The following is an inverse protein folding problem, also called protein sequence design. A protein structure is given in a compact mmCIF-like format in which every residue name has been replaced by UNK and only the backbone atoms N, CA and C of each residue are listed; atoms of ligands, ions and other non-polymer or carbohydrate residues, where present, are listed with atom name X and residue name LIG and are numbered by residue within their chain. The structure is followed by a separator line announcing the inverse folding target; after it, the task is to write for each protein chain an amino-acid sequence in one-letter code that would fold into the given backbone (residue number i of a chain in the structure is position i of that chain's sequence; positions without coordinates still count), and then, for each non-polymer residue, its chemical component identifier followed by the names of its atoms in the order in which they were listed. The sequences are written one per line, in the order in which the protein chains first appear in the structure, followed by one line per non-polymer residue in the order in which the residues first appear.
data_IF_068100318407
#
_entry.id   IF_068100318407
#
_cell.length_a   1.000
_cell.length_b   1.000
_cell.length_c   1.000
_cell.angle_alpha   90.00
_cell.angle_beta   90.00
_cell.angle_gamma   90.00
#
_symmetry.space_group_name_H-M   'P 1'
#
loop_
_entity.id
_entity.type
_entity.pdbx_description
1 polymer ?
#
# COMPACT_ATOMS: atom_id res chain seq x y z
N UNK A 1 7.64 19.20 2.60
CA UNK A 1 5.65 18.80 1.39
C UNK A 1 5.35 17.18 2.35
N UNK A 2 4.33 17.34 3.15
CA UNK A 2 3.57 16.35 3.70
C UNK A 2 3.48 15.16 2.61
N UNK A 3 4.22 14.18 2.22
CA UNK A 3 3.73 13.21 1.67
C UNK A 3 2.74 12.49 1.84
N UNK A 4 1.51 12.74 1.07
CA UNK A 4 0.77 12.15 0.89
C UNK A 4 0.07 10.59 1.22
N UNK A 5 0.65 10.14 2.13
CA UNK A 5 0.88 8.64 2.26
C UNK A 5 -0.83 8.08 2.65
N UNK A 6 -1.87 8.30 2.91
CA UNK A 6 -2.41 7.56 2.41
C UNK A 6 -3.06 7.14 1.24
N UNK A 7 -2.45 8.66 0.35
CA UNK A 7 -2.97 8.28 -1.25
C UNK A 7 -2.10 7.90 -2.19
N UNK A 8 -0.90 7.46 -1.25
CA UNK A 8 0.08 6.75 -2.16
C UNK A 8 -0.22 5.29 -2.15
N UNK A 9 -0.16 5.10 -0.57
CA UNK A 9 -1.11 3.59 -0.06
C UNK A 9 -2.24 3.09 -1.22
N UNK A 10 -3.08 4.19 -0.86
CA UNK A 10 -4.56 3.77 -1.85
C UNK A 10 -3.94 3.69 -3.64
N UNK A 11 -3.46 3.92 -4.41
CA UNK A 11 -2.73 4.31 -5.39
C UNK A 11 -1.90 2.49 -5.25
N UNK A 12 -1.09 2.28 -4.94
CA UNK A 12 -0.70 1.30 -5.02
C UNK A 12 -0.96 -0.20 -4.32
N UNK A 13 -2.38 0.28 -3.61
CA UNK A 13 -3.22 -1.28 -3.57
C UNK A 13 -4.09 -1.41 -4.64
N UNK A 14 -4.79 0.07 -5.17
CA UNK A 14 -5.49 -0.31 -6.38
C UNK A 14 -4.52 -1.24 -7.44
N UNK A 15 -3.03 -0.29 -7.63
CA UNK A 15 -1.94 -1.12 -8.57
C UNK A 15 -2.26 -2.73 -8.45
N UNK A 16 -1.59 -3.11 -7.22
CA UNK A 16 -1.31 -4.54 -6.80
C UNK A 16 -2.83 -5.37 -7.37
N UNK A 17 -3.98 -5.07 -6.71
CA UNK A 17 -5.56 -5.06 -7.19
C UNK A 17 -5.51 -5.74 -8.82
N UNK A 18 -5.23 -4.98 -9.27
CA UNK A 18 -5.12 -4.77 -11.20
C UNK A 18 -4.58 -6.26 -11.57
N UNK A 19 -3.02 -6.26 -11.26
CA UNK A 19 -2.45 -7.45 -11.42
C UNK A 19 -2.81 -8.54 -10.74
N UNK A 20 -3.56 -8.60 -9.37
CA UNK A 20 -4.22 -9.80 -9.31
C UNK A 20 -5.35 -10.33 -10.33
N UNK A 21 -5.81 -8.96 -10.50
CA UNK A 21 -6.89 -9.58 -11.12
C UNK A 21 -6.47 -10.26 -12.81
N UNK A 22 -5.14 -9.91 -13.68
CA UNK A 22 -4.82 -9.77 -14.40
C UNK A 22 -4.41 -11.28 -14.12
N UNK A 23 -3.64 -11.51 -13.17
CA UNK A 23 -3.05 -13.02 -13.21
C UNK A 23 -3.82 -14.32 -12.85
N UNK A 24 -5.18 -13.54 -12.20
CA UNK A 24 -6.40 -14.68 -12.38
C UNK A 24 -6.71 -15.05 -13.86
N UNK A 25 -7.00 -13.97 -14.65
CA UNK A 25 -7.22 -14.40 -16.02
C UNK A 25 -6.44 -14.76 -16.78
N UNK A 26 -5.15 -15.24 -16.51
CA UNK A 26 -3.91 -15.59 -16.92
C UNK A 26 -4.38 -16.98 -16.54
N UNK A 27 -4.00 -17.39 -15.57
CA UNK A 27 -4.34 -18.56 -14.85
C UNK A 27 -6.03 -19.03 -15.47
N UNK A 28 -6.61 -18.40 -15.66
CA UNK A 28 -7.90 -19.18 -16.42
C UNK A 28 -7.65 -19.68 -17.63
N UNK A 29 -6.62 -18.80 -18.89
CA UNK A 29 -6.31 -19.04 -19.91
C UNK A 29 -5.01 -20.66 -19.68
N UNK A 30 -4.23 -20.41 -18.90
CA UNK A 30 -2.95 -21.93 -19.11
C UNK A 30 -1.96 -20.57 -18.95
N UNK A 31 -1.45 -19.57 -18.96
CA UNK A 31 -0.17 -18.91 -19.12
C UNK A 31 0.19 -18.48 -17.58
N UNK A 32 0.28 -20.20 -17.45
CA UNK A 32 0.98 -20.22 -15.61
C UNK A 32 2.55 -18.88 -15.73
N UNK A 33 3.31 -18.84 -17.07
CA UNK A 33 4.40 -18.17 -16.33
C UNK A 33 3.77 -16.47 -15.98
N UNK A 34 2.94 -16.05 -17.11
CA UNK A 34 2.52 -14.74 -17.11
C UNK A 34 1.67 -14.47 -16.08
N UNK A 35 1.12 -15.26 -15.58
CA UNK A 35 0.36 -15.33 -14.32
C UNK A 35 1.41 -15.05 -13.17
N UNK A 36 2.65 -15.66 -12.45
CA UNK A 36 3.37 -15.45 -11.83
C UNK A 36 4.17 -14.18 -11.86
N UNK A 37 3.98 -13.59 -13.28
CA UNK A 37 4.60 -12.75 -13.68
C UNK A 37 3.72 -11.51 -12.48
N UNK A 38 2.84 -11.16 -12.99
CA UNK A 38 1.60 -10.79 -12.35
C UNK A 38 1.59 -10.48 -11.34
N UNK A 39 1.35 -11.89 -10.75
CA UNK A 39 1.19 -12.12 -9.16
C UNK A 39 2.61 -11.50 -8.27
N UNK A 40 3.89 -11.67 -9.19
CA UNK A 40 4.90 -10.74 -8.45
C UNK A 40 5.22 -9.15 -8.59
N UNK A 41 4.96 -8.69 -9.37
CA UNK A 41 4.26 -7.24 -9.73
C UNK A 41 3.29 -6.80 -8.79
N UNK A 42 2.16 -7.67 -8.31
CA UNK A 42 1.21 -7.23 -7.30
C UNK A 42 1.95 -7.24 -5.91
N UNK A 43 2.71 -8.21 -5.76
CA UNK A 43 3.93 -8.41 -4.78
C UNK A 43 4.88 -7.16 -4.42
N UNK A 44 5.23 -6.73 -5.56
CA UNK A 44 5.92 -5.40 -5.01
C UNK A 44 5.24 -4.39 -5.15
N UNK A 45 4.08 -3.90 -5.19
CA UNK A 45 3.11 -2.74 -5.01
C UNK A 45 2.62 -2.93 -3.48
N UNK A 46 2.32 -4.32 -2.94
CA UNK A 46 2.26 -4.37 -1.83
C UNK A 46 3.33 -3.81 -1.09
N UNK A 47 4.16 -4.07 -1.32
CA UNK A 47 5.65 -3.90 -0.23
C UNK A 47 5.13 -2.35 0.16
N UNK A 48 5.05 -1.39 -1.07
CA UNK A 48 5.08 -0.02 -1.41
C UNK A 48 4.18 0.57 -0.49
N UNK A 49 2.95 0.12 -0.94
CA UNK A 49 1.79 0.19 -0.22
C UNK A 49 1.83 0.20 1.11
N UNK A 50 2.42 -1.19 1.74
CA UNK A 50 2.45 -0.96 3.26
C UNK A 50 3.78 0.14 3.83
N UNK A 51 4.38 0.25 3.22
CA UNK A 51 5.47 1.29 3.40
C UNK A 51 4.57 2.65 3.58
N UNK A 52 4.03 3.10 2.87
CA UNK A 52 3.09 3.90 3.16
C UNK A 52 1.95 4.15 3.92
N UNK A 53 1.60 3.32 4.19
CA UNK A 53 0.33 3.31 5.10
C UNK A 53 0.96 2.94 6.37
N UNK A 54 1.92 2.72 7.06
CA UNK A 54 2.85 2.55 8.44
C UNK A 54 3.71 4.07 8.45
N UNK A 55 3.88 4.64 7.07
CA UNK A 55 4.23 5.72 7.40
C UNK A 55 2.97 7.09 7.93
N UNK A 56 1.95 6.63 7.48
CA UNK A 56 0.98 7.92 7.79
C UNK A 56 0.45 7.28 9.09
N UNK A 57 0.73 5.83 9.37
CA UNK A 57 0.28 5.37 10.56
C UNK A 57 0.92 6.17 11.93
N UNK A 58 2.35 6.44 11.40
CA UNK A 58 3.67 6.84 12.38
C UNK A 58 2.95 8.33 12.90
N UNK A 59 3.07 9.24 11.02
CA UNK A 59 2.47 10.51 11.06
C UNK A 59 1.31 10.95 12.12
N UNK A 60 -0.01 9.80 12.01
CA UNK A 60 -0.96 10.20 12.88
C UNK A 60 -0.77 10.25 14.50
N UNK A 61 0.02 9.45 14.98
CA UNK A 61 0.38 8.87 16.11
C UNK A 61 1.60 10.29 16.66
N UNK A 62 2.71 10.55 16.05
CA UNK A 62 3.28 11.36 16.39
C UNK A 62 2.73 13.09 16.63
N UNK A 63 1.81 12.71 15.86
CA UNK A 63 0.60 14.06 16.05
C UNK A 63 -0.27 14.07 16.61
N UNK A 64 -0.96 12.93 17.22
CA UNK A 64 -1.29 12.77 18.42
C UNK A 64 -0.76 12.79 20.11
N UNK A 65 0.79 12.24 19.61
CA UNK A 65 1.79 12.69 21.15
C UNK A 65 2.25 14.04 21.15
N UNK A 66 2.34 14.70 20.16
CA UNK A 66 2.11 16.13 20.34
C UNK A 66 1.19 17.18 21.16
N UNK A 67 0.01 17.08 20.99
CA UNK A 67 -1.35 17.29 21.02
C UNK A 67 -1.53 17.18 22.09
N UNK A 68 -1.14 16.55 23.00
CA UNK A 68 -0.99 16.48 24.98
C UNK A 68 -0.03 16.70 25.37
N UNK A 69 0.28 18.03 25.11
CA UNK A 69 1.19 18.86 25.92
C UNK A 69 0.53 20.42 26.54
N UNK A 70 -0.87 19.75 27.20
CA UNK A 70 -1.42 20.67 27.89
C UNK A 70 -0.50 20.79 29.49
N UNK A 71 0.01 21.67 29.59
CA UNK A 71 0.43 21.74 31.50
C UNK A 71 -0.55 22.09 32.23
N UNK A 72 -0.55 20.88 33.24
CA UNK A 72 -1.74 20.95 34.09
C UNK A 72 -1.42 21.67 35.10
N UNK A 73 -2.68 22.68 35.17
CA UNK A 73 -2.31 24.02 35.93
C UNK A 73 -2.48 23.51 37.05
#
# INVERSE_FOLDING_TARGET
MEHNHHKEAAYHFGEAAKHHQKAQQLHESGEHEQETHEAYLAYGHHNLADHHAKAAAEHHTERHQQGHSDPIA
#
